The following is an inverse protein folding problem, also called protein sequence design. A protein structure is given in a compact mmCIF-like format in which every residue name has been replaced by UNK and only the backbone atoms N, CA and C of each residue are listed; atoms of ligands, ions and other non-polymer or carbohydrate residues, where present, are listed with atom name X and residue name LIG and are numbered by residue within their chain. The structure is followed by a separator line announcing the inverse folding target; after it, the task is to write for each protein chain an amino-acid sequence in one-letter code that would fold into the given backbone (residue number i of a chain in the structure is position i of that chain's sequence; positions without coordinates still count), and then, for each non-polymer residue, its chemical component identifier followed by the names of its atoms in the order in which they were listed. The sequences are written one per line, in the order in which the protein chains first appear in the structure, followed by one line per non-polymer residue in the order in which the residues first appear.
data_IF_447973760838
#
_entry.id   IF_447973760838
#
_cell.length_a   1.000
_cell.length_b   1.000
_cell.length_c   1.000
_cell.angle_alpha   90.00
_cell.angle_beta   90.00
_cell.angle_gamma   90.00
#
_symmetry.space_group_name_H-M   'P 1'
#
loop_
_entity.id
_entity.type
_entity.pdbx_description
1 polymer ?
#
# COMPACT_ATOMS: atom_id res chain seq x y z
N UNK A 1 23.86 3.84 10.86
CA UNK A 1 24.36 2.54 10.73
C UNK A 1 24.69 1.32 11.65
N UNK A 2 24.87 0.25 10.67
CA UNK A 2 24.88 -0.72 11.72
C UNK A 2 25.19 -2.05 11.09
N UNK A 3 25.67 -3.29 11.36
CA UNK A 3 25.90 -4.60 10.77
C UNK A 3 25.05 -5.22 10.02
N UNK A 4 24.44 -4.62 9.13
CA UNK A 4 23.54 -4.94 8.22
C UNK A 4 24.13 -5.53 7.09
N UNK A 5 24.82 -6.05 6.39
CA UNK A 5 25.09 -5.79 4.98
C UNK A 5 24.34 -6.54 4.20
N UNK A 6 24.16 -5.52 3.09
CA UNK A 6 23.72 -5.76 2.19
C UNK A 6 22.18 -4.67 1.94
N UNK A 7 21.96 -3.94 3.43
CA UNK A 7 20.55 -3.20 4.01
C UNK A 7 20.91 -2.38 3.33
N UNK A 8 19.92 -0.94 3.41
CA UNK A 8 19.88 0.40 3.07
C UNK A 8 19.31 0.99 4.28
N UNK A 9 19.68 2.31 5.02
CA UNK A 9 19.34 2.62 6.38
C UNK A 9 18.48 4.39 5.58
N UNK A 10 17.66 4.39 6.68
CA UNK A 10 16.90 5.76 6.30
C UNK A 10 17.73 6.56 5.86
N UNK A 11 18.84 7.05 6.97
CA UNK A 11 19.63 8.08 6.53
C UNK A 11 20.59 8.24 5.24
N UNK A 12 20.90 7.37 4.54
CA UNK A 12 20.97 6.77 3.10
C UNK A 12 20.11 7.61 2.23
N UNK A 13 19.10 7.15 2.22
CA UNK A 13 18.06 7.84 1.36
C UNK A 13 17.92 9.47 1.52
N UNK A 14 17.76 9.87 2.99
CA UNK A 14 17.86 11.35 3.20
C UNK A 14 19.08 11.96 2.61
N UNK A 15 20.23 11.46 2.55
CA UNK A 15 21.70 12.34 1.89
C UNK A 15 21.26 12.42 0.45
N UNK A 16 20.65 11.20 -0.18
CA UNK A 16 20.21 11.31 -1.53
C UNK A 16 19.24 12.02 -2.27
N UNK A 17 18.27 13.05 -0.81
CA UNK A 17 17.19 13.56 -1.51
C UNK A 17 16.23 13.20 -1.56
N UNK A 18 15.80 11.89 -0.97
CA UNK A 18 14.89 10.23 -1.11
C UNK A 18 14.25 10.72 -0.15
N UNK A 19 12.73 10.90 -0.26
CA UNK A 19 11.60 11.03 0.86
C UNK A 19 10.61 10.53 1.25
N UNK A 20 10.50 9.23 0.24
CA UNK A 20 9.30 8.52 0.07
C UNK A 20 10.14 7.04 -0.13
N UNK A 21 9.79 5.66 0.91
CA UNK A 21 9.90 4.55 0.37
C UNK A 21 8.75 3.17 0.61
N UNK A 22 8.81 2.57 -0.10
CA UNK A 22 8.10 1.20 -0.16
C UNK A 22 8.14 0.45 1.06
N UNK A 23 7.18 0.11 1.83
CA UNK A 23 7.52 -1.10 2.93
C UNK A 23 6.23 -2.19 2.79
N UNK A 24 6.60 -3.18 2.81
CA UNK A 24 5.65 -4.43 2.92
C UNK A 24 5.51 -5.48 1.23
N UNK A 25 5.36 -4.67 0.45
CA UNK A 25 5.08 -4.97 -0.74
C UNK A 25 5.34 -6.81 -1.00
N UNK A 26 4.13 -6.88 -1.54
CA UNK A 26 3.84 -8.37 -1.45
C UNK A 26 5.24 -9.28 -2.00
N UNK A 27 5.84 -9.01 -2.95
CA UNK A 27 7.22 -9.91 -3.60
C UNK A 27 8.08 -9.15 -2.28
N UNK A 28 8.38 -9.05 -1.21
CA UNK A 28 9.26 -8.62 -0.07
C UNK A 28 8.30 -9.95 0.83
N UNK A 29 7.36 -9.40 1.08
CA UNK A 29 6.60 -10.35 1.83
C UNK A 29 6.87 -11.98 1.20
N UNK A 30 6.20 -11.90 -0.10
CA UNK A 30 6.14 -13.51 0.13
C UNK A 30 7.56 -14.06 -0.49
N UNK A 31 8.20 -13.92 -1.36
CA UNK A 31 9.77 -13.94 -1.75
C UNK A 31 10.72 -13.70 -0.31
N UNK A 32 11.01 -12.42 0.40
CA UNK A 32 12.14 -12.39 1.36
C UNK A 32 11.47 -12.39 2.32
N UNK A 33 10.09 -13.34 2.34
CA UNK A 33 9.80 -13.65 4.01
C UNK A 33 9.40 -12.54 5.13
N UNK A 34 9.34 -10.82 4.63
CA UNK A 34 8.61 -10.02 5.46
C UNK A 34 7.91 -10.26 6.19
N UNK A 35 7.78 -10.57 7.45
CA UNK A 35 6.49 -10.28 8.18
C UNK A 35 5.79 -8.69 8.52
N UNK A 36 4.45 -8.90 9.25
CA UNK A 36 4.01 -7.37 9.82
C UNK A 36 4.51 -7.12 10.57
N UNK A 37 5.27 -7.67 11.86
CA UNK A 37 5.71 -7.13 12.83
C UNK A 37 7.72 -6.16 12.24
N UNK A 38 7.99 -6.87 10.88
CA UNK A 38 9.39 -6.07 10.11
C UNK A 38 8.71 -5.84 9.35
N UNK A 39 7.51 -5.26 8.76
CA UNK A 39 6.83 -4.47 7.78
C UNK A 39 6.79 -2.82 8.92
N UNK A 40 6.28 -3.25 9.80
CA UNK A 40 5.78 -2.17 10.91
C UNK A 40 6.93 -0.87 11.84
N UNK A 41 7.51 -2.08 12.00
CA UNK A 41 9.15 -1.55 12.25
C UNK A 41 10.10 -0.63 11.21
N UNK A 42 9.63 -1.04 10.11
CA UNK A 42 10.03 -0.30 9.19
C UNK A 42 9.54 0.56 8.63
N UNK A 43 8.35 0.54 8.88
CA UNK A 43 7.15 2.15 9.01
C UNK A 43 7.82 3.11 10.04
N UNK A 44 7.47 2.83 10.70
CA UNK A 44 7.81 3.53 11.57
C UNK A 44 9.38 4.17 12.05
N UNK A 45 10.52 4.03 11.55
CA UNK A 45 11.63 3.77 11.65
C UNK A 45 11.93 4.60 10.76
N UNK A 46 10.99 4.31 9.13
CA UNK A 46 11.41 5.64 8.31
C UNK A 46 10.14 6.63 8.28
N UNK A 47 9.18 6.80 9.16
CA UNK A 47 8.68 8.21 8.96
C UNK A 47 9.19 8.48 10.39
N UNK A 48 9.89 8.14 11.46
CA UNK A 48 10.75 8.54 12.82
C UNK A 48 12.60 9.26 12.04
N UNK A 49 12.80 8.56 10.80
CA UNK A 49 13.47 9.31 9.98
C UNK A 49 13.63 10.28 9.00
N UNK A 50 12.10 10.79 8.99
CA UNK A 50 11.58 11.82 8.05
C UNK A 50 11.25 11.40 6.73
N UNK A 51 11.04 10.09 6.53
CA UNK A 51 10.60 10.04 5.33
C UNK A 51 8.97 9.43 5.29
N UNK A 52 8.26 9.47 4.19
CA UNK A 52 6.88 9.62 3.97
C UNK A 52 6.72 8.20 3.79
N UNK A 53 5.90 6.94 3.87
CA UNK A 53 5.84 5.63 3.26
C UNK A 53 4.70 5.43 3.18
N UNK A 54 4.49 4.50 1.68
CA UNK A 54 3.77 3.75 1.21
C UNK A 54 3.44 2.46 1.70
N UNK A 55 2.86 2.00 2.39
CA UNK A 55 2.86 0.45 2.73
C UNK A 55 1.81 -0.26 2.02
N UNK A 56 2.25 -1.24 1.91
CA UNK A 56 1.48 -2.30 1.18
C UNK A 56 0.70 -3.33 1.95
N UNK A 57 -0.45 -3.68 1.58
CA UNK A 57 -1.38 -4.61 2.45
C UNK A 57 -1.88 -5.61 1.39
N UNK A 58 -2.61 -6.51 1.88
CA UNK A 58 -3.36 -7.47 0.70
C UNK A 58 -3.10 -9.35 0.96
N UNK A 59 -4.31 -9.81 0.43
CA UNK A 59 -4.34 -11.29 0.53
C UNK A 59 -3.67 -12.17 -0.41
N UNK A 60 -3.36 -13.40 -0.11
CA UNK A 60 -3.21 -14.37 -1.16
C UNK A 60 -4.43 -14.95 -1.51
N UNK A 61 -4.74 -15.73 -3.15
CA UNK A 61 -5.24 -16.50 -3.87
C UNK A 61 -6.59 -17.50 -2.47
N UNK A 62 -5.35 -17.83 -1.65
CA UNK A 62 -5.93 -19.14 -0.91
C UNK A 62 -6.59 -18.13 0.31
N UNK A 63 -6.20 -16.67 1.05
CA UNK A 63 -7.09 -16.23 1.24
C UNK A 63 -8.25 -15.74 0.75
N UNK A 64 -8.45 -15.08 -0.35
CA UNK A 64 -9.39 -15.00 -0.94
C UNK A 64 -10.36 -16.07 -0.78
N UNK A 65 -9.94 -16.90 -1.20
CA UNK A 65 -11.39 -18.23 -1.88
C UNK A 65 -11.66 -19.07 -0.21
N UNK A 66 -10.74 -18.09 0.79
CA UNK A 66 -11.48 -18.62 1.91
C UNK A 66 -12.05 -17.50 2.62
N UNK A 67 -12.00 -16.36 1.62
CA UNK A 67 -13.11 -14.95 2.62
C UNK A 67 -12.29 -14.33 3.61
N UNK A 68 -10.61 -14.27 3.69
CA UNK A 68 -10.53 -14.12 4.89
C UNK A 68 -9.35 -12.52 4.49
N UNK A 69 -9.96 -11.96 3.34
CA UNK A 69 -9.27 -10.16 2.80
C UNK A 69 -9.70 -9.55 3.65
N UNK A 70 -10.52 -9.27 4.43
CA UNK A 70 -10.71 -8.37 5.33
C UNK A 70 -9.76 -8.69 6.63
N UNK A 71 -9.77 -9.75 7.19
CA UNK A 71 -9.38 -10.22 7.99
C UNK A 71 -7.37 -9.87 7.96
N UNK A 72 -7.34 -10.46 6.83
CA UNK A 72 -5.73 -10.03 6.55
C UNK A 72 -5.36 -8.60 6.49
N UNK A 73 -5.95 -8.39 5.32
CA UNK A 73 -5.91 -6.61 5.31
C UNK A 73 -5.85 -6.02 6.74
N UNK A 74 -6.64 -6.32 7.57
CA UNK A 74 -6.57 -5.74 8.86
C UNK A 74 -5.65 -5.77 10.06
N UNK A 75 -5.13 -6.97 9.70
CA UNK A 75 -4.37 -7.58 10.60
C UNK A 75 -3.05 -7.02 10.09
N UNK A 76 -2.38 -6.97 9.00
CA UNK A 76 -1.51 -6.00 8.30
C UNK A 76 -1.46 -4.85 8.63
N UNK A 77 -2.54 -4.23 8.69
CA UNK A 77 -2.79 -2.76 8.88
C UNK A 77 -2.96 -2.60 10.39
N UNK A 78 -3.28 -3.27 10.99
CA UNK A 78 -3.26 -3.65 12.89
C UNK A 78 -1.76 -3.11 13.66
N UNK A 79 -0.87 -4.27 12.78
CA UNK A 79 0.34 -4.41 13.09
C UNK A 79 1.33 -3.00 12.73
N UNK A 80 0.57 -1.98 12.17
CA UNK A 80 1.54 -0.95 11.68
C UNK A 80 0.88 0.07 12.41
N UNK A 81 -0.85 0.10 12.86
CA UNK A 81 -1.07 1.37 13.92
C UNK A 81 -0.97 0.81 15.59
N UNK A 82 -0.81 -0.46 15.84
CA UNK A 82 0.20 -0.33 17.20
C UNK A 82 0.92 0.71 17.36
N UNK A 83 2.02 0.66 16.19
CA UNK A 83 3.02 1.53 16.48
C UNK A 83 3.08 3.36 16.41
N UNK A 84 1.92 3.62 15.47
CA UNK A 84 2.05 4.50 15.42
C UNK A 84 1.31 5.79 15.58
N UNK A 85 1.45 6.90 16.06
CA UNK A 85 0.63 7.73 16.90
C UNK A 85 -0.37 8.49 15.97
N UNK A 86 -1.29 9.29 16.05
CA UNK A 86 -2.26 9.97 14.84
C UNK A 86 -1.59 10.67 13.67
N UNK A 87 -0.66 11.27 14.43
CA UNK A 87 0.67 12.18 13.32
C UNK A 87 1.20 11.71 12.19
N UNK A 88 1.95 10.51 13.05
CA UNK A 88 2.43 9.84 11.78
C UNK A 88 1.37 9.28 10.72
N UNK A 89 0.08 9.28 10.69
CA UNK A 89 -0.74 8.65 9.54
C UNK A 89 -0.40 9.87 8.35
N UNK A 90 -0.18 11.16 8.42
CA UNK A 90 -0.12 12.18 7.36
C UNK A 90 1.14 11.62 6.71
N UNK A 91 2.10 11.03 7.16
CA UNK A 91 2.97 10.18 6.25
C UNK A 91 2.89 8.93 5.76
N UNK A 92 1.71 8.51 5.74
CA UNK A 92 1.25 7.35 5.22
C UNK A 92 0.70 7.28 4.74
N UNK A 93 0.70 6.27 2.95
CA UNK A 93 -0.11 5.88 2.44
C UNK A 93 -0.48 4.33 2.42
N UNK A 94 -1.43 4.16 2.01
CA UNK A 94 -1.68 2.85 2.22
C UNK A 94 -2.09 2.13 0.86
N UNK A 95 -1.38 1.11 0.07
CA UNK A 95 -1.47 0.59 -0.92
C UNK A 95 -2.06 -0.75 -1.30
N UNK A 96 -3.15 -0.99 -1.02
CA UNK A 96 -4.17 -2.11 -1.19
C UNK A 96 -3.81 -3.07 -2.59
N UNK A 97 -3.06 -4.41 -2.46
CA UNK A 97 -2.35 -5.02 -3.44
C UNK A 97 -3.36 -6.77 -3.54
N UNK A 98 -4.20 -6.90 -4.28
CA UNK A 98 -5.09 -7.67 -4.60
C UNK A 98 -3.80 -9.29 -5.43
N UNK A 99 -3.19 -9.45 -4.35
CA UNK A 99 -1.32 -10.60 -4.32
C UNK A 99 -1.59 -11.61 -5.78
N UNK A 100 -2.86 -12.25 -5.46
CA UNK A 100 -3.33 -13.10 -6.41
C UNK A 100 -3.53 -12.42 -8.04
N UNK A 101 -3.39 -11.21 -8.20
CA UNK A 101 -4.05 -10.46 -9.55
C UNK A 101 -2.56 -9.80 -9.76
N UNK A 102 -1.45 -9.62 -9.18
CA UNK A 102 0.04 -9.19 -9.30
C UNK A 102 0.47 -10.45 -10.69
N UNK A 103 0.78 -9.82 -11.40
CA UNK A 103 1.55 -10.54 -12.64
C UNK A 103 0.91 -12.17 -13.12
N UNK A 104 -0.31 -12.56 -12.71
CA UNK A 104 -1.12 -13.64 -12.77
C UNK A 104 -2.02 -13.60 -14.18
N UNK A 105 -2.13 -12.56 -14.51
CA UNK A 105 -2.88 -11.78 -15.85
C UNK A 105 -4.65 -12.07 -15.12
N UNK A 106 -4.78 -12.69 -14.40
CA UNK A 106 -6.44 -12.08 -13.34
C UNK A 106 -6.00 -11.15 -12.97
N UNK A 107 -7.19 -10.28 -13.18
CA UNK A 107 -7.27 -8.92 -13.44
C UNK A 107 -8.62 -8.27 -11.89
N UNK A 108 -8.47 -7.88 -10.47
CA UNK A 108 -9.48 -7.41 -9.96
C UNK A 108 -10.56 -6.93 -10.38
N UNK A 109 -12.07 -7.15 -10.12
CA UNK A 109 -12.79 -5.90 -10.84
C UNK A 109 -12.75 -4.58 -9.73
N UNK A 110 -13.06 -3.65 -10.41
CA UNK A 110 -13.42 -2.10 -9.93
C UNK A 110 -14.70 -2.86 -8.57
N UNK A 111 -15.14 -3.65 -8.72
CA UNK A 111 -16.13 -3.35 -7.40
C UNK A 111 -15.41 -4.26 -6.42
N UNK A 112 -14.57 -5.08 -6.86
CA UNK A 112 -13.55 -5.90 -5.69
C UNK A 112 -12.30 -4.79 -5.05
N UNK A 113 -11.68 -3.65 -5.93
CA UNK A 113 -10.99 -2.95 -5.61
C UNK A 113 -11.82 -2.19 -4.05
N UNK A 114 -12.99 -1.66 -4.73
CA UNK A 114 -13.53 -0.72 -4.22
C UNK A 114 -14.21 -1.08 -2.71
N UNK A 115 -14.83 -2.53 -2.57
CA UNK A 115 -14.86 -3.19 -1.57
C UNK A 115 -13.79 -3.16 -0.47
N UNK A 116 -12.67 -3.62 -0.77
CA UNK A 116 -11.35 -3.87 0.41
C UNK A 116 -11.11 -2.35 0.15
N UNK A 117 -10.90 -1.42 -0.31
CA UNK A 117 -10.58 0.18 -0.24
C UNK A 117 -11.48 0.86 0.79
N UNK A 118 -12.88 0.20 1.22
CA UNK A 118 -14.15 1.06 1.55
C UNK A 118 -13.91 0.13 3.11
N UNK A 119 -13.24 -1.35 3.53
CA UNK A 119 -13.13 -2.05 4.66
C UNK A 119 -11.60 -1.03 4.66
N UNK A 120 -10.95 -1.26 4.24
CA UNK A 120 -9.47 -0.44 4.86
C UNK A 120 -9.96 1.23 5.51
N UNK A 121 -10.97 2.07 4.79
CA UNK A 121 -11.00 2.95 5.60
C UNK A 121 -12.01 2.98 6.11
N UNK A 122 -12.93 2.19 6.73
CA UNK A 122 -13.45 1.93 8.05
C UNK A 122 -12.95 1.40 8.89
N UNK A 123 -11.74 0.41 8.87
CA UNK A 123 -11.06 -0.08 9.81
C UNK A 123 -10.06 1.12 10.12
N UNK A 124 -9.55 2.04 9.75
CA UNK A 124 -8.75 3.12 10.13
C UNK A 124 -9.95 3.84 11.05
N UNK A 125 -11.49 4.51 10.44
CA UNK A 125 -11.99 5.24 11.20
C UNK A 125 -12.11 4.94 12.58
N UNK A 126 -12.70 3.57 12.52
CA UNK A 126 -13.15 2.87 13.83
C UNK A 126 -11.25 2.44 14.88
N UNK A 127 -10.32 2.59 14.12
CA UNK A 127 -9.14 1.52 15.00
C UNK A 127 -8.20 2.87 15.29
N UNK A 128 -7.90 3.95 14.50
CA UNK A 128 -7.60 5.44 14.59
C UNK A 128 -7.95 6.50 14.85
N UNK A 129 -9.30 6.72 13.85
CA UNK A 129 -9.96 8.14 14.13
C UNK A 129 -10.99 8.13 12.70
N UNK A 130 -11.98 8.47 13.06
CA UNK A 130 -12.55 9.38 11.16
C UNK A 130 -11.28 10.43 10.76
N UNK A 131 -11.13 11.38 11.47
CA UNK A 131 -10.16 12.43 11.08
C UNK A 131 -9.05 11.95 10.20
N UNK A 132 -8.35 10.70 10.47
CA UNK A 132 -7.34 10.08 10.06
C UNK A 132 -8.19 9.15 9.02
N UNK A 133 -9.06 8.40 8.76
CA UNK A 133 -9.50 7.73 7.37
C UNK A 133 -9.82 8.72 6.32
N UNK A 134 -10.40 9.73 7.16
CA UNK A 134 -11.39 11.12 5.59
C UNK A 134 -9.36 11.27 5.00
N UNK A 135 -8.92 11.67 5.91
CA UNK A 135 -7.10 12.12 4.82
C UNK A 135 -6.52 11.00 4.68
N UNK A 136 -6.37 9.76 4.84
CA UNK A 136 -5.55 8.53 4.44
C UNK A 136 -5.61 8.52 3.08
N UNK A 137 -5.42 8.72 2.26
CA UNK A 137 -4.71 7.98 0.60
C UNK A 137 -4.75 6.86 0.96
N UNK A 138 -5.75 5.91 0.01
CA UNK A 138 -5.72 4.35 0.54
C UNK A 138 -5.45 3.86 -1.53
N UNK A 139 -4.80 3.51 -2.33
CA UNK A 139 -4.15 3.55 -3.68
C UNK A 139 -4.22 2.35 -3.54
N UNK A 140 -4.58 1.88 -4.91
CA UNK A 140 -5.26 0.38 -6.02
C UNK A 140 -3.78 0.13 -6.06
N UNK A 141 -3.32 -1.36 -5.82
CA UNK A 141 -1.65 -1.70 -6.26
C UNK A 141 -2.23 -3.00 -7.06
N UNK A 142 -3.15 -3.21 -7.62
CA UNK A 142 -3.57 -4.59 -8.44
C UNK A 142 -2.89 -4.00 -9.81
N UNK A 143 -3.56 -4.42 -10.83
CA UNK A 143 -2.76 -4.47 -12.32
C UNK A 143 -3.70 -3.22 -13.00
N UNK A 144 -2.78 -2.20 -12.77
CA UNK A 144 -3.81 -1.00 -13.58
C UNK A 144 -3.67 -0.28 -14.91
N UNK A 145 -3.51 -0.36 -15.97
CA UNK A 145 -3.23 0.00 -17.23
C UNK A 145 -4.06 1.57 -17.86
N UNK A 146 -3.62 1.86 -19.21
CA UNK A 146 -4.16 3.16 -20.04
C UNK A 146 -5.77 3.00 -20.12
N UNK A 147 -6.20 1.40 -20.06
CA UNK A 147 -7.00 1.05 -20.51
C UNK A 147 -8.90 1.58 -19.39
N UNK A 148 -7.69 0.57 -17.95
CA UNK A 148 -8.95 0.82 -17.13
C UNK A 148 -8.83 1.41 -15.73
N UNK A 149 -7.51 2.48 -16.03
CA UNK A 149 -7.27 3.44 -14.89
C UNK A 149 -8.73 4.10 -14.37
N UNK A 150 -9.18 4.78 -15.49
CA UNK A 150 -10.36 5.53 -15.11
C UNK A 150 -11.91 5.20 -14.49
N UNK A 151 -11.75 3.97 -15.12
CA UNK A 151 -12.95 3.25 -14.48
C UNK A 151 -12.90 3.04 -13.14
N UNK A 152 -11.49 2.79 -12.37
CA UNK A 152 -10.67 2.49 -11.11
C UNK A 152 -10.88 3.68 -10.16
N UNK A 153 -10.44 4.80 -11.30
CA UNK A 153 -10.12 6.41 -10.40
C UNK A 153 -12.13 6.82 -9.97
N UNK A 154 -12.62 6.23 -10.50
CA UNK A 154 -14.34 6.67 -10.03
C UNK A 154 -14.58 6.01 -8.90
N UNK A 155 -13.94 4.72 -7.99
CA UNK A 155 -14.24 4.54 -7.32
C UNK A 155 -13.94 5.25 -5.83
N UNK A 156 -15.04 5.46 -5.21
CA UNK A 156 -15.58 6.12 -4.01
C UNK A 156 -13.91 6.41 -2.86
N UNK A 157 -13.57 5.00 -2.38
CA UNK A 157 -12.32 5.10 -1.93
C UNK A 157 -11.38 4.87 -2.58
N UNK A 158 -10.78 4.97 -3.61
CA UNK A 158 -9.78 4.62 -4.40
C UNK A 158 -9.42 5.73 -4.81
N UNK A 159 -8.17 6.32 -3.75
CA UNK A 159 -7.08 7.57 -4.49
C UNK A 159 -6.17 7.72 -5.40
N UNK A 160 -5.68 6.69 -5.68
CA UNK A 160 -4.84 6.38 -6.93
C UNK A 160 -4.39 4.95 -7.04
N UNK A 161 -3.34 4.67 -7.57
CA UNK A 161 -2.39 3.83 -8.12
C UNK A 161 -1.08 3.50 -7.26
N UNK A 162 -0.41 2.23 -7.34
CA UNK A 162 0.81 1.73 -7.26
C UNK A 162 1.09 0.77 -8.29
N UNK A 163 1.52 1.81 -9.28
CA UNK A 163 1.65 1.24 -10.66
C UNK A 163 3.17 0.50 -10.71
N UNK A 164 2.69 -1.49 -10.80
CA UNK A 164 3.91 -1.97 -11.74
C UNK A 164 4.33 -1.77 -13.26
N UNK A 165 4.09 -2.56 -14.21
CA UNK A 165 5.08 -2.27 -15.37
C UNK A 165 4.47 -1.48 -16.44
N UNK A 166 3.10 -0.90 -15.90
CA UNK A 166 2.95 0.23 -16.87
C UNK A 166 3.63 1.27 -16.47
N UNK A 167 4.21 1.17 -14.90
CA UNK A 167 5.71 2.72 -14.96
C UNK A 167 6.28 2.69 -15.97
N UNK A 168 6.79 1.75 -16.77
CA UNK A 168 8.13 1.56 -17.40
C UNK A 168 7.70 2.07 -18.88
N UNK A 169 6.46 3.14 -19.51
CA UNK A 169 5.99 2.98 -20.26
C UNK A 169 5.42 4.17 -20.71
N UNK A 170 5.34 4.96 -21.61
CA UNK A 170 4.60 6.39 -22.30
C UNK A 170 3.50 6.47 -21.55
N UNK A 171 2.66 5.43 -21.64
CA UNK A 171 1.16 4.94 -21.62
C UNK A 171 1.23 5.35 -19.79
N UNK A 172 2.17 5.43 -19.03
CA UNK A 172 1.64 5.78 -17.53
C UNK A 172 1.62 7.46 -17.46
N UNK A 173 1.73 8.07 -18.50
CA UNK A 173 0.69 9.47 -18.28
C UNK A 173 -0.61 9.35 -17.97
N UNK A 174 -1.23 8.35 -18.88
CA UNK A 174 -2.66 8.14 -19.14
C UNK A 174 -2.76 7.99 -17.05
N UNK A 175 -2.43 7.26 -16.50
CA UNK A 175 -2.74 6.38 -15.45
C UNK A 175 -2.83 8.06 -14.54
N UNK A 176 -1.88 8.61 -14.64
CA UNK A 176 -1.76 9.74 -13.55
C UNK A 176 -2.39 10.79 -14.15
N UNK A 177 -2.77 10.73 -15.55
CA UNK A 177 -4.36 11.61 -15.84
C UNK A 177 -5.49 11.33 -15.54
N UNK A 178 -5.54 9.57 -14.97
CA UNK A 178 -6.82 9.39 -14.83
C UNK A 178 -7.84 9.96 -14.17
N UNK A 179 -7.58 11.05 -12.93
CA UNK A 179 -8.18 11.99 -12.54
C UNK A 179 -8.55 12.95 -12.77
N UNK A 180 -7.92 13.53 -13.21
CA UNK A 180 -8.21 14.58 -14.74
C UNK A 180 -9.00 14.90 -15.38
#
# INVERSE_FOLDING_TARGET
MGAYTGELSVEQLQDCGISWTLVGHSERRVILKEDDDFAARKTKSAIDGGLSVILCVGETLEEREADKTVDVVTRQLGAVASRLSAQDWSKLVVAYEPVWAIGTGKVATTEQAQEVHAAVRKYIAESVSPSVAENLRIIYGGSVNEKNCKELAKQADVDGFLVGGASLKPAFVDIVNARL
#
